data_IF_733948674658
#
_entry.id   IF_733948674658
#
_cell.length_a   1.000
_cell.length_b   1.000
_cell.length_c   1.000
_cell.angle_alpha   90.00
_cell.angle_beta   90.00
_cell.angle_gamma   90.00
#
_symmetry.space_group_name_H-M   'P 1'
#
loop_
_entity.id
_entity.type
_entity.pdbx_description
1 polymer ?
#
# COMPACT_ATOMS: atom_id res chain seq x y z
N UNK A 1 -8.95 42.05 37.96
CA UNK A 1 -10.17 41.60 37.45
C UNK A 1 -10.01 42.28 36.04
N UNK A 2 -9.08 42.38 35.33
CA UNK A 2 -9.08 43.11 33.97
C UNK A 2 -8.02 41.69 33.29
N UNK A 3 -8.99 40.66 32.86
CA UNK A 3 -8.64 39.72 31.85
C UNK A 3 -10.23 38.68 31.27
N UNK A 4 -11.12 38.80 32.10
CA UNK A 4 -12.31 37.91 32.19
C UNK A 4 -13.18 38.24 30.67
N UNK A 5 -12.87 39.13 29.86
CA UNK A 5 -13.73 39.68 28.56
C UNK A 5 -12.97 39.20 27.46
N UNK A 6 -12.15 38.36 27.32
CA UNK A 6 -11.45 37.95 26.21
C UNK A 6 -11.65 36.55 25.25
N UNK A 7 -12.76 35.66 25.19
CA UNK A 7 -13.60 34.69 24.63
C UNK A 7 -14.79 35.20 23.57
N UNK A 8 -14.47 34.92 22.76
CA UNK A 8 -16.03 34.89 21.77
C UNK A 8 -17.39 34.33 22.88
N UNK A 9 -18.63 34.61 22.38
CA UNK A 9 -19.46 34.20 22.87
C UNK A 9 -19.76 32.48 23.14
N UNK A 10 -19.39 31.88 22.06
CA UNK A 10 -19.07 30.62 21.88
C UNK A 10 -17.92 29.48 22.03
N UNK A 11 -16.78 30.17 22.30
CA UNK A 11 -15.79 29.81 22.82
C UNK A 11 -15.61 28.91 24.17
N UNK A 12 -15.46 27.91 23.84
CA UNK A 12 -15.53 26.90 25.22
C UNK A 12 -14.04 27.02 25.92
N UNK A 13 -13.90 27.16 27.16
CA UNK A 13 -12.93 27.55 28.13
C UNK A 13 -12.42 26.24 29.00
N UNK A 14 -11.80 25.52 29.04
CA UNK A 14 -11.48 24.43 30.21
C UNK A 14 -10.51 25.13 31.31
N UNK A 15 -10.60 24.94 32.51
CA UNK A 15 -9.57 25.48 34.02
C UNK A 15 -8.54 23.97 33.75
N UNK A 16 -7.52 24.30 33.86
CA UNK A 16 -6.59 22.84 33.86
C UNK A 16 -6.60 21.50 33.96
N UNK A 17 -7.43 21.56 35.32
CA UNK A 17 -7.89 20.29 36.21
C UNK A 17 -9.26 19.16 35.32
N UNK A 18 -10.14 20.23 34.81
CA UNK A 18 -11.14 20.09 34.06
C UNK A 18 -10.88 19.63 32.44
N UNK A 19 -9.98 20.30 32.25
CA UNK A 19 -9.01 19.78 30.87
C UNK A 19 -8.37 18.68 31.01
N UNK A 20 -7.98 18.12 31.64
CA UNK A 20 -7.17 17.33 31.94
C UNK A 20 -8.28 16.21 32.26
N UNK A 21 -9.12 16.41 32.97
CA UNK A 21 -10.14 15.02 33.23
C UNK A 21 -11.17 14.76 31.56
N UNK A 22 -11.40 15.76 31.26
CA UNK A 22 -12.35 15.36 29.50
C UNK A 22 -11.38 14.60 29.01
N UNK A 23 -10.05 15.43 28.50
CA UNK A 23 -9.48 14.39 27.94
C UNK A 23 -8.53 13.10 27.89
N UNK A 24 -8.39 12.82 29.71
CA UNK A 24 -8.16 11.37 30.06
C UNK A 24 -9.64 10.99 29.66
N UNK A 25 -10.61 10.87 29.47
CA UNK A 25 -12.09 10.69 29.68
C UNK A 25 -12.10 10.46 28.20
N UNK A 26 -12.04 11.26 27.32
CA UNK A 26 -12.22 10.81 26.11
C UNK A 26 -10.95 10.10 25.39
N UNK A 27 -9.81 10.09 25.91
CA UNK A 27 -8.66 9.05 25.59
C UNK A 27 -8.88 7.66 25.65
N UNK A 28 -9.96 7.61 26.92
CA UNK A 28 -10.37 6.07 27.87
C UNK A 28 -11.06 5.55 26.99
N UNK A 29 -12.54 6.56 26.44
CA UNK A 29 -13.50 6.32 26.04
C UNK A 29 -13.05 5.81 24.73
N UNK A 30 -11.96 6.48 23.39
CA UNK A 30 -11.76 5.93 22.39
C UNK A 30 -10.50 4.52 22.53
N UNK A 31 -10.18 4.46 23.36
CA UNK A 31 -9.43 3.43 23.67
C UNK A 31 -10.46 2.03 23.82
N UNK A 32 -11.29 2.23 24.82
CA UNK A 32 -12.13 1.27 24.98
C UNK A 32 -13.10 0.86 23.86
N UNK A 33 -13.58 1.65 23.44
CA UNK A 33 -13.91 1.66 21.80
C UNK A 33 -13.06 0.84 20.87
N UNK A 34 -11.76 1.12 20.86
CA UNK A 34 -10.72 -0.02 19.70
C UNK A 34 -10.10 -1.25 20.21
N UNK A 35 -10.60 -1.36 21.96
CA UNK A 35 -9.78 -2.68 22.12
C UNK A 35 -10.79 -3.49 22.00
N UNK A 36 -11.54 -3.72 21.47
CA UNK A 36 -12.29 -4.74 20.32
C UNK A 36 -11.63 -4.83 18.84
N UNK A 37 -10.87 -3.80 18.52
CA UNK A 37 -10.23 -3.85 16.90
C UNK A 37 -9.26 -4.66 17.52
N UNK A 38 -8.66 -4.91 18.52
CA UNK A 38 -7.03 -5.34 18.11
C UNK A 38 -7.15 -6.70 18.33
N UNK A 39 -6.00 -7.47 17.40
CA UNK A 39 -5.79 -9.03 17.22
C UNK A 39 -6.66 -9.63 16.07
N UNK A 40 -7.11 -10.89 15.78
CA UNK A 40 -7.00 -11.52 14.24
C UNK A 40 -8.63 -11.66 14.46
N UNK A 41 -9.55 -11.79 15.31
CA UNK A 41 -10.78 -11.25 15.32
C UNK A 41 -11.35 -9.74 15.68
N UNK A 42 -10.29 -8.94 15.30
CA UNK A 42 -11.08 -7.73 15.81
C UNK A 42 -11.58 -7.07 14.40
N UNK A 43 -12.40 -5.44 14.86
CA UNK A 43 -12.79 -5.44 13.49
C UNK A 43 -12.47 -3.73 12.98
N UNK A 44 -12.00 -3.76 11.61
CA UNK A 44 -11.64 -3.14 10.96
C UNK A 44 -12.01 -1.49 11.09
N UNK A 45 -11.13 -0.26 11.62
CA UNK A 45 -10.85 0.79 12.25
C UNK A 45 -9.76 1.44 11.89
N UNK A 46 -9.68 2.48 11.55
CA UNK A 46 -8.74 3.46 11.13
C UNK A 46 -8.76 3.81 12.48
N UNK A 47 -7.65 4.59 12.89
CA UNK A 47 -7.74 5.23 14.48
C UNK A 47 -6.50 6.16 14.55
N UNK A 48 -5.38 6.06 13.75
CA UNK A 48 -4.36 6.96 13.95
C UNK A 48 -3.02 7.50 12.83
N UNK A 49 -4.36 8.52 12.09
CA UNK A 49 -3.48 9.11 11.12
C UNK A 49 -2.06 9.19 10.82
N UNK A 50 -1.45 9.45 11.71
CA UNK A 50 -0.04 9.97 11.71
C UNK A 50 1.02 8.47 11.63
N UNK A 51 0.53 7.49 12.26
CA UNK A 51 0.91 6.02 12.68
C UNK A 51 0.63 5.32 11.05
N UNK A 52 -0.37 5.58 10.81
CA UNK A 52 -0.57 4.92 9.04
C UNK A 52 0.14 5.62 7.63
N UNK A 53 0.25 6.82 7.80
CA UNK A 53 1.01 7.29 7.13
C UNK A 53 2.28 7.10 7.18
N UNK A 54 2.90 7.06 8.10
CA UNK A 54 4.49 6.81 8.34
C UNK A 54 5.00 5.45 8.57
N UNK A 55 4.04 4.36 8.85
CA UNK A 55 4.20 2.80 8.99
C UNK A 55 2.92 1.69 8.41
N UNK A 56 1.81 2.34 8.51
CA UNK A 56 0.57 1.74 7.83
C UNK A 56 0.09 0.29 8.90
N UNK A 57 0.49 0.34 9.65
CA UNK A 57 0.04 -0.68 10.53
C UNK A 57 0.49 -0.17 12.20
N UNK A 58 -0.54 -1.48 13.36
CA UNK A 58 0.08 -0.97 14.42
C UNK A 58 -1.18 0.32 15.08
N UNK A 59 -1.83 1.25 14.19
CA UNK A 59 -2.78 2.47 14.40
C UNK A 59 -3.65 2.11 15.56
N UNK A 60 -4.36 0.90 15.65
CA UNK A 60 -4.85 0.74 16.70
C UNK A 60 -3.91 0.09 18.18
N UNK A 61 -2.89 -0.45 18.02
CA UNK A 61 -1.75 -0.65 19.47
C UNK A 61 -1.52 0.60 20.32
N UNK A 62 -1.26 1.96 19.09
CA UNK A 62 -0.91 2.71 19.76
C UNK A 62 -2.03 4.31 20.33
N UNK A 63 -3.12 3.41 19.92
CA UNK A 63 -3.95 4.45 20.34
C UNK A 63 -4.39 3.68 22.12
N UNK A 64 -3.96 2.25 21.89
CA UNK A 64 -4.36 1.58 23.01
C UNK A 64 -3.66 1.59 24.10
N UNK A 65 -2.12 2.29 23.59
CA UNK A 65 -0.86 2.41 24.78
C UNK A 65 -1.54 3.70 25.88
N UNK A 66 -1.47 4.71 24.45
CA UNK A 66 -1.69 6.29 24.65
C UNK A 66 -3.04 6.14 26.00
N UNK A 67 -3.99 5.78 25.88
CA UNK A 67 -5.20 5.58 26.76
C UNK A 67 -4.89 5.50 27.75
N UNK A 68 -3.94 3.67 27.74
CA UNK A 68 -3.39 3.10 28.85
C UNK A 68 -2.44 4.54 30.04
N UNK A 69 -1.38 4.99 29.13
CA UNK A 69 -0.71 5.91 29.67
C UNK A 69 -1.34 6.71 30.58
N UNK A 70 -2.10 7.53 29.83
CA UNK A 70 -3.16 8.86 30.47
C UNK A 70 -4.03 8.35 31.70
N UNK A 71 -4.73 7.03 31.61
CA UNK A 71 -5.29 6.15 32.71
C UNK A 71 -4.37 6.20 34.04
N UNK A 72 -3.15 5.70 33.47
CA UNK A 72 -1.73 5.88 34.68
C UNK A 72 -1.76 6.86 35.24
N UNK A 73 -1.84 7.67 34.61
CA UNK A 73 -1.02 8.99 34.72
C UNK A 73 -2.06 9.91 35.58
N UNK A 74 -3.38 9.75 35.59
CA UNK A 74 -4.53 10.90 36.03
C UNK A 74 -4.36 9.95 37.38
N UNK A 75 -4.59 8.36 37.67
CA UNK A 75 -4.03 8.31 39.09
C UNK A 75 -3.13 8.81 40.03
N UNK A 76 -1.61 8.93 39.20
CA UNK A 76 -0.94 9.57 40.09
C UNK A 76 -1.27 11.54 40.00
N UNK A 77 -1.60 11.99 39.25
CA UNK A 77 -1.81 13.17 39.10
C UNK A 77 -2.94 13.49 40.16
N UNK A 78 -3.99 12.90 40.50
CA UNK A 78 -4.90 12.43 41.86
C UNK A 78 -4.69 12.62 42.93
N UNK A 79 -3.28 11.74 42.67
CA UNK A 79 -2.28 11.64 44.07
C UNK A 79 -1.48 13.20 44.58
N UNK A 80 -1.58 14.38 43.78
CA UNK A 80 -0.95 15.36 43.76
C UNK A 80 0.36 15.65 43.01
N UNK A 81 0.42 14.38 42.18
CA UNK A 81 2.05 14.75 41.34
C UNK A 81 1.89 15.61 40.19
N UNK A 82 2.61 16.80 40.21
CA UNK A 82 2.50 17.36 38.93
C UNK A 82 2.58 16.88 37.53
N UNK A 83 2.25 17.03 36.71
CA UNK A 83 1.92 16.65 35.48
C UNK A 83 3.60 16.89 34.54
N UNK A 84 4.14 17.66 35.22
CA UNK A 84 5.95 18.12 34.46
C UNK A 84 6.55 16.99 34.89
N UNK A 85 6.44 16.60 36.33
CA UNK A 85 7.16 15.30 36.79
C UNK A 85 7.01 14.46 36.32
N UNK A 86 5.89 13.75 35.71
CA UNK A 86 5.16 12.76 35.36
C UNK A 86 5.72 12.71 33.93
N UNK A 87 5.63 13.89 33.19
CA UNK A 87 6.20 13.64 31.75
C UNK A 87 7.83 13.62 31.36
N UNK A 88 8.42 14.20 32.50
CA UNK A 88 10.06 14.00 32.52
C UNK A 88 9.98 12.61 33.00
N UNK A 89 9.58 11.56 33.64
CA UNK A 89 9.56 10.20 33.87
C UNK A 89 8.88 9.37 32.59
N UNK A 90 8.27 9.96 32.08
CA UNK A 90 7.77 9.04 30.79
C UNK A 90 8.44 9.43 29.78
N UNK A 91 9.05 10.42 29.42
CA UNK A 91 10.64 10.41 28.77
C UNK A 91 11.50 9.51 28.65
N UNK A 92 12.10 9.84 30.43
CA UNK A 92 13.39 8.76 30.80
C UNK A 92 12.63 7.01 30.80
N UNK A 93 11.90 6.70 30.82
CA UNK A 93 11.29 5.52 30.54
C UNK A 93 10.76 5.05 28.99
N UNK A 94 10.36 6.19 28.24
CA UNK A 94 10.95 5.86 27.21
C UNK A 94 12.33 5.80 26.58
N UNK A 95 12.82 6.32 26.43
CA UNK A 95 14.07 6.19 26.42
C UNK A 95 14.90 4.78 26.67
N UNK A 96 14.73 3.76 27.87
CA UNK A 96 15.03 2.79 28.66
C UNK A 96 14.47 1.69 27.41
N UNK A 97 13.25 2.17 27.07
CA UNK A 97 12.20 1.02 26.47
C UNK A 97 13.21 0.48 24.98
N UNK A 98 13.41 2.13 24.58
CA UNK A 98 14.10 1.90 23.20
C UNK A 98 15.61 1.10 23.50
N UNK A 99 15.75 1.48 24.36
CA UNK A 99 17.59 0.26 24.51
C UNK A 99 17.28 -0.68 24.71
N UNK A 100 16.12 -1.24 25.47
CA UNK A 100 15.48 -2.69 25.28
C UNK A 100 14.94 -3.22 24.36
N UNK A 101 14.73 -2.57 23.26
CA UNK A 101 13.82 -2.76 21.86
C UNK A 101 14.91 -2.94 21.24
N UNK A 102 16.04 -2.21 21.36
CA UNK A 102 17.46 -2.45 20.32
C UNK A 102 18.01 -3.57 20.59
N UNK A 103 18.03 -4.30 22.31
CA UNK A 103 18.98 -5.06 22.52
C UNK A 103 17.83 -6.67 22.27
N UNK A 104 16.89 -6.68 21.83
CA UNK A 104 15.73 -7.45 21.23
C UNK A 104 15.86 -7.62 19.94
N UNK A 105 16.12 -6.74 19.36
CA UNK A 105 15.96 -6.87 17.50
C UNK A 105 16.92 -8.35 17.32
N UNK A 106 16.57 -9.39 16.44
CA UNK A 106 17.17 -10.03 15.64
C UNK A 106 17.58 -9.27 14.16
N UNK A 107 18.66 -8.90 14.06
CA UNK A 107 18.73 -9.03 12.07
C UNK A 107 18.65 -10.03 11.46
N UNK A 108 17.88 -9.89 10.50
CA UNK A 108 17.03 -10.94 9.38
C UNK A 108 17.73 -10.12 7.84
N UNK A 109 18.11 -11.01 7.25
CA UNK A 109 18.17 -10.54 5.82
C UNK A 109 17.07 -10.71 5.38
N UNK A 110 16.44 -9.79 4.03
CA UNK A 110 15.15 -9.68 3.88
C UNK A 110 14.82 -10.69 2.57
N UNK A 111 15.11 -11.58 2.31
CA UNK A 111 14.73 -12.72 1.83
C UNK A 111 12.88 -12.96 1.68
N UNK A 112 12.57 -13.14 0.52
CA UNK A 112 11.73 -13.57 -0.30
C UNK A 112 10.40 -14.30 1.20
N UNK A 113 11.46 -15.02 1.94
CA UNK A 113 10.18 -16.21 2.94
C UNK A 113 10.10 -15.67 4.41
N UNK A 114 10.97 -14.76 4.47
CA UNK A 114 10.50 -14.25 5.72
C UNK A 114 10.06 -12.64 5.18
N UNK A 115 10.09 -12.12 4.39
CA UNK A 115 8.58 -11.56 3.93
C UNK A 115 7.46 -11.54 3.76
N UNK A 116 7.17 -13.01 3.25
CA UNK A 116 5.84 -14.07 3.22
C UNK A 116 5.31 -14.07 4.42
N UNK A 117 6.27 -14.64 5.60
CA UNK A 117 5.85 -14.69 6.73
C UNK A 117 5.45 -12.67 7.16
N UNK A 118 6.03 -12.19 7.71
CA UNK A 118 5.97 -10.97 7.85
C UNK A 118 4.84 -9.98 7.39
N UNK A 119 4.40 -10.37 5.98
CA UNK A 119 2.94 -9.74 5.26
C UNK A 119 2.13 -10.48 5.31
N UNK A 120 2.42 -11.93 5.97
CA UNK A 120 1.11 -12.90 6.46
C UNK A 120 0.24 -12.82 7.47
N UNK A 121 1.21 -12.30 8.87
CA UNK A 121 1.32 -12.18 10.24
C UNK A 121 0.27 -10.91 9.62
N UNK A 122 0.84 -9.85 9.34
CA UNK A 122 -0.24 -8.32 9.24
C UNK A 122 -1.50 -8.42 8.71
N UNK A 123 -1.77 -9.24 7.40
CA UNK A 123 -2.79 -9.16 6.99
C UNK A 123 -3.58 -10.41 7.25
N UNK A 124 -3.31 -11.04 7.97
CA UNK A 124 -4.35 -12.09 8.93
C UNK A 124 -4.74 -11.81 9.62
N UNK A 125 -4.48 -10.36 10.29
CA UNK A 125 -5.14 -10.02 11.37
C UNK A 125 -6.56 -8.84 10.81
N UNK A 126 -6.70 -8.66 9.74
CA UNK A 126 -7.50 -7.89 8.72
C UNK A 126 -8.46 -8.65 7.96
N UNK A 127 -7.78 -9.53 7.38
CA UNK A 127 -9.01 -10.38 6.30
C UNK A 127 -8.86 -12.14 6.98
N UNK A 128 -9.55 -12.32 6.17
CA UNK A 128 -9.92 -14.10 5.98
C UNK A 128 -8.66 -14.79 5.67
N UNK A 129 -8.38 -16.11 6.22
CA UNK A 129 -7.41 -16.48 6.31
C UNK A 129 -6.78 -16.86 4.54
N UNK A 130 -7.69 -17.27 4.03
CA UNK A 130 -7.79 -17.40 2.50
C UNK A 130 -7.67 -16.61 1.60
N UNK A 131 -8.31 -15.49 1.95
CA UNK A 131 -7.90 -14.11 0.94
C UNK A 131 -6.03 -13.69 1.53
N UNK A 132 -6.14 -13.44 3.01
CA UNK A 132 -4.67 -12.80 3.01
C UNK A 132 -3.65 -14.02 2.80
N UNK A 133 -3.46 -15.35 2.62
CA UNK A 133 -2.18 -15.51 2.19
C UNK A 133 -2.48 -15.84 0.28
N UNK A 134 -3.53 -15.23 -0.23
CA UNK A 134 -3.13 -15.19 -1.62
C UNK A 134 -2.68 -13.74 -1.45
N UNK A 135 -2.95 -12.62 -1.09
CA UNK A 135 -2.59 -11.11 -1.21
C UNK A 135 -1.40 -11.20 -0.74
N UNK A 136 -0.99 -12.03 0.40
CA UNK A 136 0.90 -11.83 0.71
C UNK A 136 1.72 -12.23 0.23
N UNK A 137 1.15 -12.84 -1.14
CA UNK A 137 2.63 -13.78 -2.26
C UNK A 137 2.08 -12.54 -3.07
N UNK A 138 1.05 -11.86 -3.49
CA UNK A 138 1.11 -10.72 -4.43
C UNK A 138 1.81 -9.60 -3.99
N UNK A 139 1.47 -8.96 -2.79
CA UNK A 139 2.09 -7.90 -1.70
C UNK A 139 3.42 -8.09 -2.05
N UNK A 140 3.90 -9.50 -1.30
CA UNK A 140 5.72 -9.22 -1.63
C UNK A 140 6.54 -9.55 -2.91
N UNK A 141 5.71 -10.03 -4.12
CA UNK A 141 5.78 -10.17 -5.33
C UNK A 141 5.84 -8.38 -5.89
N UNK A 142 5.08 -7.51 -5.58
CA UNK A 142 4.83 -5.94 -5.81
C UNK A 142 6.46 -5.67 -5.26
N UNK A 143 6.39 -5.86 -4.24
CA UNK A 143 7.47 -5.28 -3.27
C UNK A 143 8.85 -5.10 -3.91
N UNK A 144 9.08 -6.42 -4.51
CA UNK A 144 10.39 -6.91 -4.92
C UNK A 144 10.34 -6.72 -6.13
N UNK A 145 9.49 -6.59 -6.94
CA UNK A 145 9.20 -5.74 -8.23
C UNK A 145 9.76 -4.10 -8.32
N UNK A 146 10.08 -3.51 -7.51
CA UNK A 146 9.73 -1.95 -7.26
C UNK A 146 10.99 -1.87 -6.46
N UNK A 147 11.83 -3.09 -6.01
CA UNK A 147 13.17 -2.71 -5.28
C UNK A 147 14.42 -2.39 -6.15
N UNK A 148 14.43 -1.45 -5.93
CA UNK A 148 15.96 -0.79 -6.74
C UNK A 148 17.05 -1.06 -5.62
N UNK A 149 18.08 -1.41 -6.24
CA UNK A 149 19.93 -1.60 -5.50
C UNK A 149 20.04 0.06 -5.20
N UNK A 150 20.19 -0.13 -3.57
CA UNK A 150 20.16 1.18 -3.24
C UNK A 150 19.43 2.54 -3.02
N UNK A 151 18.28 2.53 -3.83
CA UNK A 151 17.51 3.00 -3.09
C UNK A 151 15.88 2.75 -2.31
N UNK A 152 15.36 3.65 -1.18
CA UNK A 152 14.16 3.87 -0.83
C UNK A 152 13.08 2.98 -2.18
N UNK A 153 12.52 2.73 -1.58
CA UNK A 153 11.61 2.31 -2.37
C UNK A 153 10.29 3.00 -2.20
N UNK A 154 9.40 3.04 -3.29
CA UNK A 154 8.80 4.73 -3.74
C UNK A 154 7.17 3.14 -3.90
N UNK A 155 6.53 3.50 -2.84
CA UNK A 155 4.57 3.47 -3.08
C UNK A 155 4.11 2.97 -4.44
N UNK A 156 4.38 4.38 -5.11
CA UNK A 156 3.90 5.70 -6.01
C UNK A 156 4.27 4.56 -7.56
N UNK A 157 5.22 3.70 -7.26
CA UNK A 157 5.33 2.72 -8.57
C UNK A 157 4.31 1.31 -8.73
N UNK A 158 3.53 1.24 -7.38
CA UNK A 158 2.52 0.04 -7.68
C UNK A 158 1.09 0.82 -7.53
N UNK A 159 0.43 0.62 -9.03
CA UNK A 159 -1.06 0.87 -8.95
C UNK A 159 -1.74 0.29 -8.53
N UNK A 160 -2.88 0.60 -7.93
CA UNK A 160 -4.01 -0.61 -7.42
C UNK A 160 -5.45 -0.50 -8.61
N UNK A 161 -5.88 -1.36 -9.07
CA UNK A 161 -7.15 -1.44 -9.95
C UNK A 161 -8.20 -1.87 -9.73
N UNK A 162 -9.26 -0.84 -8.90
CA UNK A 162 -10.10 -1.61 -8.53
C UNK A 162 -11.41 -2.12 -9.55
N UNK A 163 -11.56 -3.69 -9.36
CA UNK A 163 -12.22 -3.93 -10.38
C UNK A 163 -13.72 -4.57 -9.69
N UNK A 164 -14.93 -3.67 -10.65
CA UNK A 164 -15.84 -4.08 -10.32
C UNK A 164 -16.97 -5.76 -10.50
N UNK A 165 -17.60 -5.95 -9.20
CA UNK A 165 -18.25 -6.98 -9.14
C UNK A 165 -17.63 -8.52 -8.99
N UNK A 166 -15.76 -8.43 -8.72
CA UNK A 166 -14.89 -8.84 -8.22
C UNK A 166 -14.24 -9.55 -6.94
N UNK A 167 -14.16 -10.15 -6.62
CA UNK A 167 -13.63 -10.99 -5.05
C UNK A 167 -12.31 -10.24 -4.69
N UNK A 168 -11.82 -10.44 -3.70
CA UNK A 168 -10.66 -10.09 -2.77
C UNK A 168 -9.65 -11.33 -3.20
N UNK A 169 -10.39 -12.62 -3.92
CA UNK A 169 -9.72 -13.85 -3.59
C UNK A 169 -9.16 -13.74 -5.57
N UNK A 170 -9.83 -13.03 -6.79
CA UNK A 170 -9.56 -13.07 -7.66
C UNK A 170 -8.43 -11.70 -8.19
N UNK A 171 -8.30 -10.77 -6.94
CA UNK A 171 -6.78 -10.15 -7.08
C UNK A 171 -5.30 -10.89 -7.52
N UNK A 172 -4.77 -10.34 -8.81
CA UNK A 172 -3.97 -10.82 -9.42
C UNK A 172 -2.57 -9.84 -9.30
N UNK A 173 -1.42 -9.57 -9.49
CA UNK A 173 -0.24 -8.97 -9.75
C UNK A 173 -0.21 -8.96 -11.07
N UNK A 174 -0.81 -7.80 -11.99
CA UNK A 174 -0.43 -7.47 -13.44
C UNK A 174 1.42 -7.40 -13.82
N UNK A 175 2.15 -8.13 -15.08
CA UNK A 175 3.21 -7.65 -14.97
C UNK A 175 3.41 -7.72 -16.31
N UNK A 176 4.19 -7.23 -16.65
CA UNK A 176 5.22 -6.54 -18.19
C UNK A 176 4.36 -6.67 -19.67
N UNK A 177 2.95 -6.52 -19.71
CA UNK A 177 2.24 -5.34 -20.83
C UNK A 177 2.89 -6.71 -21.84
N UNK A 178 2.82 -7.82 -21.91
CA UNK A 178 2.85 -8.21 -23.27
C UNK A 178 1.75 -9.08 -23.99
N UNK A 179 0.27 -9.02 -22.74
CA UNK A 179 -0.78 -9.49 -23.71
C UNK A 179 -1.24 -7.97 -24.72
N UNK A 180 -0.66 -7.00 -24.04
CA UNK A 180 -1.31 -5.71 -24.94
C UNK A 180 -0.35 -5.40 -26.46
N UNK A 181 1.19 -5.97 -26.36
CA UNK A 181 2.07 -5.78 -27.65
C UNK A 181 1.24 -6.82 -28.31
N UNK A 182 1.45 -8.30 -27.67
CA UNK A 182 1.21 -9.12 -28.45
C UNK A 182 -0.41 -8.93 -29.35
N UNK A 183 -1.52 -8.41 -28.41
CA UNK A 183 -2.66 -8.04 -28.83
C UNK A 183 -2.65 -6.99 -29.97
N UNK A 184 -1.85 -5.74 -29.60
CA UNK A 184 -1.51 -4.93 -30.68
C UNK A 184 -1.40 -5.25 -31.91
N UNK A 185 0.13 -6.32 -31.84
CA UNK A 185 0.65 -6.53 -33.25
C UNK A 185 -0.40 -7.18 -34.08
N UNK A 186 -1.38 -8.26 -33.59
CA UNK A 186 -2.55 -9.49 -33.90
C UNK A 186 -3.09 -8.46 -34.90
N UNK A 187 -3.64 -7.41 -33.74
CA UNK A 187 -4.41 -6.45 -34.39
C UNK A 187 -3.94 -5.40 -36.05
N UNK A 188 -2.72 -5.27 -36.26
CA UNK A 188 -2.23 -4.59 -37.12
C UNK A 188 -1.55 -5.30 -38.66
N UNK A 189 -1.56 -6.73 -38.24
CA UNK A 189 -2.04 -7.92 -39.35
C UNK A 189 -2.94 -7.98 -39.30
N UNK A 190 -4.22 -8.15 -38.67
CA UNK A 190 -5.57 -7.72 -38.93
C UNK A 190 -6.18 -6.44 -40.01
N UNK A 191 -5.35 -5.46 -39.67
CA UNK A 191 -5.78 -4.04 -40.24
C UNK A 191 -5.33 -4.29 -41.54
N UNK A 192 -4.66 -5.21 -42.21
CA UNK A 192 -4.59 -5.47 -43.65
C UNK A 192 -5.82 -6.05 -44.29
N UNK A 193 -6.14 -6.84 -43.84
CA UNK A 193 -7.77 -7.95 -44.23
C UNK A 193 -9.20 -7.00 -44.31
N UNK A 194 -8.95 -6.08 -43.13
CA UNK A 194 -9.94 -4.81 -43.10
C UNK A 194 -10.53 -3.97 -44.66
N UNK A 195 -11.33 -3.63 -44.90
CA UNK A 195 -11.09 -2.56 -46.24
C UNK A 195 -12.33 -1.35 -45.60
N UNK A 196 -11.62 -0.38 -45.93
CA UNK A 196 -12.66 0.87 -45.92
C UNK A 196 -11.74 1.93 -44.71
N UNK A 197 -12.90 2.63 -43.62
CA UNK A 197 -12.68 3.73 -42.76
C UNK A 197 -12.75 2.68 -41.74
N UNK A 198 -12.84 1.43 -41.45
CA UNK A 198 -12.71 0.67 -40.04
C UNK A 198 -11.12 0.38 -39.88
N UNK A 199 -10.45 0.49 -41.07
CA UNK A 199 -9.07 -0.05 -40.77
C UNK A 199 -8.77 1.17 -39.68
N UNK A 200 -8.70 2.25 -39.86
CA UNK A 200 -8.37 3.44 -38.57
C UNK A 200 -9.40 3.02 -37.20
N UNK A 201 -9.73 2.45 -37.43
CA UNK A 201 -10.74 2.17 -36.01
C UNK A 201 -10.07 0.93 -35.68
N UNK A 202 -9.25 -0.20 -36.07
CA UNK A 202 -8.45 -1.30 -35.82
C UNK A 202 -7.04 -0.36 -35.10
N UNK A 203 -6.37 0.11 -36.14
CA UNK A 203 -5.34 1.08 -35.68
C UNK A 203 -5.22 1.76 -34.24
N UNK A 204 -6.35 2.27 -34.49
CA UNK A 204 -6.55 3.11 -33.13
C UNK A 204 -6.72 2.45 -31.85
N UNK A 205 -7.34 1.50 -32.08
CA UNK A 205 -7.67 0.34 -31.16
C UNK A 205 -6.02 -0.38 -31.04
N UNK A 206 -5.70 -0.97 -31.96
CA UNK A 206 -3.94 -1.63 -31.33
C UNK A 206 -3.01 -0.49 -30.69
N UNK A 207 -3.16 0.91 -31.25
CA UNK A 207 -2.25 1.53 -30.90
C UNK A 207 -2.12 2.46 -28.87
N UNK A 208 -4.15 1.99 -28.99
CA UNK A 208 -4.86 2.29 -27.24
C UNK A 208 -4.11 1.25 -26.36
N UNK A 209 -4.10 -0.31 -26.69
CA UNK A 209 -3.57 -1.31 -26.32
C UNK A 209 -2.37 -0.67 -25.59
N UNK A 210 -1.27 -0.07 -26.26
CA UNK A 210 0.44 0.30 -26.39
C UNK A 210 0.29 0.93 -24.64
N UNK A 211 -0.67 1.53 -24.21
CA UNK A 211 -0.57 2.57 -22.86
C UNK A 211 -0.29 1.73 -22.10
N UNK A 212 -0.39 0.57 -21.91
CA UNK A 212 -0.15 -0.05 -20.51
C UNK A 212 1.22 -0.51 -20.62
N UNK A 213 2.56 -0.68 -22.11
CA UNK A 213 3.61 -1.18 -21.57
C UNK A 213 4.51 0.84 -21.63
N UNK A 214 3.90 1.16 -22.22
CA UNK A 214 4.23 2.74 -22.48
C UNK A 214 4.58 3.55 -20.92
N UNK A 215 3.43 3.33 -20.05
CA UNK A 215 3.30 3.89 -18.98
C UNK A 215 4.17 3.15 -17.99
N UNK A 216 4.90 1.07 -17.93
CA UNK A 216 5.37 1.19 -17.64
C UNK A 216 7.11 1.10 -18.00
N UNK A 217 7.11 1.84 -19.51
CA UNK A 217 8.24 2.28 -19.34
C UNK A 217 8.87 3.50 -19.11
N UNK A 218 8.14 4.99 -18.96
CA UNK A 218 7.95 5.73 -17.93
C UNK A 218 8.09 5.55 -16.47
N UNK A 219 6.94 5.08 -16.19
CA UNK A 219 7.77 4.66 -14.51
C UNK A 219 8.74 4.49 -13.95
N UNK A 220 9.33 3.32 -15.32
CA UNK A 220 11.00 2.17 -15.00
C UNK A 220 12.05 3.49 -15.06
N UNK A 221 11.57 4.84 -16.25
CA UNK A 221 12.45 5.92 -16.21
C UNK A 221 13.14 5.71 -17.12
N UNK A 222 12.29 4.89 -18.42
CA UNK A 222 12.61 4.87 -19.59
C UNK A 222 12.24 5.92 -20.53
N UNK A 223 12.34 6.15 -21.98
CA UNK A 223 12.00 6.74 -22.86
C UNK A 223 10.80 5.63 -23.63
N UNK A 224 9.61 5.98 -22.94
CA UNK A 224 8.64 5.39 -24.24
C UNK A 224 8.18 4.82 -25.32
N UNK A 225 9.27 5.43 -26.24
CA UNK A 225 9.17 5.16 -27.70
C UNK A 225 9.70 4.57 -28.24
N UNK A 226 10.87 4.88 -27.26
CA UNK A 226 12.48 3.80 -27.85
C UNK A 226 12.09 2.45 -27.44
N UNK A 227 11.46 2.20 -26.11
CA UNK A 227 11.20 1.21 -25.28
C UNK A 227 10.00 0.38 -26.61
N UNK A 228 9.01 0.82 -26.79
CA UNK A 228 7.75 0.56 -27.67
C UNK A 228 8.71 -0.12 -29.01
N UNK A 229 8.88 0.87 -29.80
CA UNK A 229 9.49 0.26 -31.04
C UNK A 229 10.49 -1.05 -30.93
N UNK A 230 11.63 -0.97 -29.81
CA UNK A 230 12.21 -2.25 -29.44
C UNK A 230 11.11 -3.44 -28.96
N UNK A 231 10.27 -3.45 -28.11
CA UNK A 231 9.09 -4.40 -27.95
C UNK A 231 8.62 -5.00 -29.20
N UNK A 232 7.96 -4.01 -29.97
CA UNK A 232 7.32 -4.59 -30.78
C UNK A 232 8.26 -5.03 -32.42
N UNK A 233 9.47 -4.68 -32.25
CA UNK A 233 10.75 -5.10 -32.91
C UNK A 233 10.65 -7.42 -33.05
N UNK A 234 10.91 -7.14 -31.28
CA UNK A 234 11.46 -8.06 -30.72
C UNK A 234 10.41 -9.46 -30.79
N UNK A 235 8.74 -8.84 -30.91
CA UNK A 235 8.08 -9.71 -30.81
C UNK A 235 7.44 -9.90 -32.01
N UNK A 236 7.65 -9.12 -33.53
CA UNK A 236 8.00 -9.38 -34.92
C UNK A 236 9.01 -10.44 -35.00
N UNK A 237 10.63 -10.71 -34.21
CA UNK A 237 11.42 -11.66 -34.83
C UNK A 237 10.94 -12.66 -33.90
N UNK A 238 10.59 -12.74 -33.13
CA UNK A 238 9.96 -14.09 -32.10
C UNK A 238 8.85 -14.88 -32.54
N UNK A 239 7.84 -13.78 -33.18
CA UNK A 239 6.31 -14.52 -33.49
C UNK A 239 5.40 -14.89 -32.05
N UNK A 240 6.01 -14.66 -30.47
CA UNK A 240 5.79 -14.76 -29.47
C UNK A 240 5.26 -13.61 -28.66
N UNK A 241 4.62 -13.72 -27.50
CA UNK A 241 3.98 -12.76 -26.66
C UNK A 241 5.49 -12.11 -25.91
N UNK A 242 5.98 -10.82 -26.00
CA UNK A 242 6.79 -10.09 -25.09
C UNK A 242 7.00 -8.99 -24.43
N UNK A 243 7.15 -9.03 -23.60
CA UNK A 243 6.97 -7.83 -22.22
C UNK A 243 8.10 -7.44 -21.81
N UNK A 244 8.18 -6.13 -21.46
CA UNK A 244 8.90 -5.07 -20.89
C UNK A 244 9.41 -5.48 -19.09
N UNK A 245 11.07 -5.96 -19.27
CA UNK A 245 11.80 -5.90 -18.24
C UNK A 245 12.05 -4.35 -17.75
N UNK A 246 11.10 -4.15 -16.50
CA UNK A 246 11.98 -2.56 -15.95
C UNK A 246 12.65 -2.53 -15.62
N UNK A 247 13.59 -3.70 -15.15
CA UNK A 247 14.66 -3.04 -14.63
C UNK A 247 16.16 -3.27 -15.47
N UNK A 248 15.79 -3.84 -16.58
CA UNK A 248 16.88 -3.42 -17.59
C UNK A 248 16.53 -2.88 -18.95
N UNK A 249 15.08 -2.43 -18.95
CA UNK A 249 14.57 -1.65 -20.45
C UNK A 249 14.31 -2.32 -21.25
N UNK A 250 14.67 -4.01 -21.44
CA UNK A 250 15.28 -4.82 -22.53
C UNK A 250 13.37 -5.46 -22.21
N UNK A 251 13.50 -6.36 -23.65
CA UNK A 251 12.45 -7.32 -24.21
C UNK A 251 12.11 -8.39 -23.48
N UNK A 252 11.69 -8.85 -23.15
CA UNK A 252 11.54 -9.71 -21.93
C UNK A 252 10.56 -10.98 -22.42
N UNK A 253 10.73 -12.55 -22.59
CA UNK A 253 9.79 -13.73 -22.37
C UNK A 253 9.01 -13.96 -20.92
N UNK A 254 7.73 -13.16 -20.99
CA UNK A 254 7.18 -13.66 -20.01
C UNK A 254 7.24 -14.59 -19.15
N UNK A 255 7.17 -16.09 -20.16
CA UNK A 255 7.31 -17.48 -19.73
C UNK A 255 8.29 -17.77 -19.19
N UNK A 256 9.42 -17.12 -20.01
CA UNK A 256 11.00 -17.65 -19.26
C UNK A 256 10.93 -17.07 -17.60
N UNK A 257 10.72 -15.82 -17.74
CA UNK A 257 10.51 -15.03 -16.45
C UNK A 257 9.34 -15.18 -15.14
N UNK A 258 8.82 -16.51 -15.88
CA UNK A 258 7.12 -16.91 -14.85
C UNK A 258 6.22 -15.96 -14.35
N UNK A 259 6.57 -14.90 -15.37
CA UNK A 259 5.30 -13.84 -15.44
C UNK A 259 3.66 -14.24 -16.28
N UNK A 260 2.48 -14.01 -15.64
CA UNK A 260 1.89 -14.68 -16.18
C UNK A 260 0.47 -13.33 -15.65
N UNK A 261 -0.39 -13.64 -16.79
CA UNK A 261 -1.73 -12.38 -16.61
C UNK A 261 -2.66 -13.19 -16.37
N UNK A 262 -4.11 -12.87 -15.68
CA UNK A 262 -5.01 -13.16 -15.30
C UNK A 262 -5.53 -13.24 -16.88
N UNK A 263 -6.48 -14.85 -17.53
CA UNK A 263 -7.24 -14.68 -18.67
C UNK A 263 -8.50 -13.74 -18.32
N UNK A 264 -8.76 -13.55 -17.00
CA UNK A 264 -10.55 -13.28 -16.85
C UNK A 264 -10.29 -11.92 -16.58
N UNK A 265 -9.41 -11.40 -15.97
CA UNK A 265 -8.92 -10.06 -15.82
C UNK A 265 -8.88 -9.38 -17.49
N UNK A 266 -7.80 -9.91 -18.12
CA UNK A 266 -7.88 -9.55 -19.49
C UNK A 266 -8.97 -9.04 -20.59
N UNK A 267 -9.75 -10.47 -20.42
CA UNK A 267 -10.95 -10.61 -21.38
C UNK A 267 -12.24 -9.44 -20.62
N UNK A 268 -11.99 -9.25 -19.36
CA UNK A 268 -13.08 -8.16 -18.28
C UNK A 268 -12.59 -7.08 -18.73
N UNK A 269 -11.05 -6.74 -18.90
CA UNK A 269 -11.19 -5.14 -19.55
C UNK A 269 -10.63 -4.97 -21.23
N UNK A 270 -10.97 -6.14 -21.88
CA UNK A 270 -11.18 -5.51 -23.16
C UNK A 270 -12.92 -5.59 -23.72
N UNK A 271 -13.87 -5.95 -22.61
CA UNK A 271 -15.29 -6.36 -22.98
C UNK A 271 -15.74 -5.67 -22.42
N UNK A 272 -15.00 -4.28 -21.68
CA UNK A 272 -15.39 -3.43 -21.09
C UNK A 272 -15.41 -1.63 -21.38
N UNK A 273 -15.15 -1.87 -22.80
CA UNK A 273 -14.33 -0.85 -23.60
C UNK A 273 -15.39 -0.43 -24.64
#
# INVERSE_FOLDING_TARGET
MASIGLLNPNAEHARASQALGVNISAAKGIQDIMKTNLGPKGTTKIASTAQDDMTGDGTTSTVLVIGELLKQADLYIGEGLHPRVLTEGFDLARAKVLEVLESLKIPIDPTKQVLLVVARTSLRTKLHPTVADKLTEICVDAVLAIKQQDKEIDLHMVELMEMQHRTAIDTTLIRAGAFEVAASQALQRYKEQVKGKQRLGVQAYAEALLVIPKILAVNSGFDAQDIIVKLLEESTVLGEAVGLDLSTGEALKPVDAGIYDNYNVKKQIINSW
#
